data_IF_697860809345
#
_entry.id   IF_697860809345
#
_cell.length_a   1.000
_cell.length_b   1.000
_cell.length_c   1.000
_cell.angle_alpha   90.00
_cell.angle_beta   90.00
_cell.angle_gamma   90.00
#
_symmetry.space_group_name_H-M   'P 1'
#
loop_
_entity.id
_entity.type
_entity.pdbx_description
1 polymer ?
#
# COMPACT_ATOMS: atom_id res chain seq x y z
N UNK A 1 11.98 3.45 14.84
CA UNK A 1 11.34 2.65 13.80
C UNK A 1 12.26 1.25 13.29
N UNK A 2 13.30 1.15 13.18
CA UNK A 2 13.81 -0.14 12.46
C UNK A 2 14.20 -0.97 13.76
N UNK A 3 14.45 -0.30 14.99
CA UNK A 3 14.22 -1.47 16.42
C UNK A 3 12.96 -1.65 16.44
N UNK A 4 11.91 -1.29 16.49
CA UNK A 4 10.77 -1.68 16.28
C UNK A 4 10.08 -2.93 15.35
N UNK A 5 10.87 -2.22 14.05
CA UNK A 5 10.57 -3.59 13.16
C UNK A 5 11.49 -4.76 12.93
N UNK A 6 12.43 -4.70 13.94
CA UNK A 6 13.40 -5.80 14.14
C UNK A 6 13.06 -6.53 15.05
N UNK A 7 12.49 -5.47 16.18
CA UNK A 7 11.72 -6.91 17.48
C UNK A 7 10.79 -7.53 16.74
N UNK A 8 9.57 -7.07 16.43
CA UNK A 8 8.44 -7.27 15.47
C UNK A 8 8.83 -8.85 14.88
N UNK A 9 10.08 -8.63 13.73
CA UNK A 9 10.48 -9.46 13.22
C UNK A 9 11.32 -10.75 13.72
N UNK A 10 12.10 -10.26 14.89
CA UNK A 10 12.77 -11.52 15.82
C UNK A 10 11.82 -12.00 16.71
N UNK A 11 10.92 -11.08 16.99
CA UNK A 11 9.72 -11.99 18.21
C UNK A 11 9.00 -12.97 17.24
N UNK A 12 8.64 -12.30 15.84
CA UNK A 12 8.14 -13.53 14.93
C UNK A 12 8.85 -15.21 14.61
N UNK A 13 10.23 -14.95 14.17
CA UNK A 13 11.01 -16.05 14.37
C UNK A 13 11.26 -16.61 15.24
N UNK A 14 11.36 -16.03 16.23
CA UNK A 14 11.69 -17.12 17.33
C UNK A 14 10.68 -18.12 18.10
N UNK A 15 9.43 -17.38 18.19
CA UNK A 15 8.13 -18.01 17.94
C UNK A 15 8.16 -18.95 16.95
N UNK A 16 8.44 -18.97 15.62
CA UNK A 16 8.55 -20.33 14.39
C UNK A 16 9.84 -20.95 14.55
N UNK A 17 9.96 -20.53 15.40
CA UNK A 17 11.94 -21.51 16.24
C UNK A 17 11.67 -22.57 17.18
N UNK A 18 10.48 -22.26 18.09
CA UNK A 18 9.86 -22.73 19.31
C UNK A 18 8.80 -24.29 18.66
N UNK A 19 8.08 -23.27 17.92
CA UNK A 19 7.17 -23.74 17.58
C UNK A 19 7.18 -25.26 16.60
N UNK A 20 8.43 -24.82 15.79
CA UNK A 20 7.96 -25.63 14.08
C UNK A 20 9.78 -26.27 14.15
N UNK A 21 10.96 -25.54 14.82
CA UNK A 21 12.08 -25.83 15.31
C UNK A 21 12.91 -24.98 14.49
N UNK A 22 14.60 -24.96 14.87
CA UNK A 22 15.03 -23.96 14.02
C UNK A 22 15.05 -23.88 12.95
N UNK A 23 15.28 -22.50 11.83
CA UNK A 23 15.90 -22.37 10.44
C UNK A 23 16.76 -21.40 10.97
N UNK A 24 18.07 -21.75 10.40
CA UNK A 24 18.83 -20.71 9.92
C UNK A 24 18.41 -19.25 9.23
N UNK A 25 19.22 -18.11 9.70
CA UNK A 25 18.77 -16.68 9.28
C UNK A 25 19.18 -16.86 7.76
N UNK A 26 20.50 -17.26 7.35
CA UNK A 26 20.46 -17.68 5.80
C UNK A 26 19.50 -18.13 5.08
N UNK A 27 18.84 -19.32 5.78
CA UNK A 27 18.23 -19.84 5.27
C UNK A 27 16.63 -18.95 5.27
N UNK A 28 16.54 -18.05 5.14
CA UNK A 28 15.39 -17.20 5.30
C UNK A 28 15.12 -15.49 5.28
N UNK A 29 13.89 -15.81 4.01
CA UNK A 29 14.32 -14.42 3.11
C UNK A 29 12.59 -13.49 4.31
N UNK A 30 13.41 -12.19 4.13
CA UNK A 30 12.10 -11.45 4.64
C UNK A 30 11.68 -10.76 3.77
N UNK A 31 10.68 -10.62 3.63
CA UNK A 31 9.29 -9.89 3.01
C UNK A 31 8.98 -8.41 3.55
N UNK A 32 9.41 -7.51 3.55
CA UNK A 32 8.46 -6.15 3.66
C UNK A 32 7.59 -6.05 3.27
N UNK A 33 5.96 -5.87 3.77
CA UNK A 33 4.69 -5.16 2.87
C UNK A 33 4.59 -4.08 3.57
N UNK A 34 4.82 -2.99 2.30
CA UNK A 34 4.32 -1.36 2.91
C UNK A 34 3.10 -1.24 2.19
N UNK A 35 1.76 0.22 2.33
CA UNK A 35 0.55 0.21 1.68
C UNK A 35 1.33 0.21 0.02
N UNK A 36 2.25 0.85 -0.26
CA UNK A 36 2.82 1.70 -2.03
C UNK A 36 1.94 2.70 -1.66
N UNK A 37 2.45 3.54 -2.93
CA UNK A 37 2.33 4.88 -3.18
C UNK A 37 2.58 5.14 -4.64
N UNK A 38 1.78 6.29 -5.59
CA UNK A 38 2.30 6.34 -6.50
C UNK A 38 3.58 7.15 -6.89
N UNK A 39 4.35 7.39 -5.57
CA UNK A 39 5.32 8.19 -5.13
C UNK A 39 6.82 7.24 -4.80
N UNK A 40 7.57 7.05 -5.71
CA UNK A 40 8.53 6.24 -5.99
C UNK A 40 9.40 6.80 -4.87
N UNK A 41 9.40 7.77 -4.43
CA UNK A 41 10.81 8.25 -3.48
C UNK A 41 9.72 7.38 -1.71
N UNK A 42 8.52 7.75 -1.56
CA UNK A 42 7.84 6.97 -0.64
C UNK A 42 7.87 5.41 -0.85
N UNK A 43 7.99 4.68 -1.77
CA UNK A 43 8.12 3.59 -1.94
C UNK A 43 9.64 3.09 -1.63
N UNK A 44 10.66 4.06 -1.67
CA UNK A 44 11.97 3.16 -1.91
C UNK A 44 12.28 3.53 -0.09
N UNK A 45 11.49 4.11 0.84
CA UNK A 45 11.84 3.70 1.92
C UNK A 45 11.45 2.68 2.85
N UNK A 46 10.41 2.09 1.74
CA UNK A 46 10.21 0.38 2.56
C UNK A 46 11.19 -0.62 1.95
N UNK A 47 11.45 0.30 0.66
CA UNK A 47 12.99 -0.69 0.32
C UNK A 47 14.35 -0.81 1.26
N UNK A 48 14.30 0.51 1.72
CA UNK A 48 15.52 1.01 2.75
C UNK A 48 15.25 0.15 3.80
N UNK A 49 14.27 0.55 4.39
CA UNK A 49 13.86 -0.63 5.65
C UNK A 49 14.04 -1.72 5.69
N UNK A 50 13.77 -2.34 4.42
CA UNK A 50 14.01 -4.12 4.14
C UNK A 50 15.38 -4.18 3.94
N UNK A 51 16.30 -3.27 3.60
CA UNK A 51 17.77 -4.03 3.44
C UNK A 51 18.52 -3.34 4.51
N UNK A 52 18.10 -2.36 5.03
CA UNK A 52 19.09 -2.21 6.37
C UNK A 52 18.06 -3.42 7.47
N UNK A 53 17.16 -3.99 7.58
CA UNK A 53 16.52 -4.99 8.47
C UNK A 53 17.15 -6.57 8.16
N UNK A 54 17.39 -6.37 6.33
CA UNK A 54 17.87 -7.70 6.45
C UNK A 54 19.61 -8.16 6.75
N UNK A 55 20.24 -7.07 6.31
CA UNK A 55 21.59 -6.76 6.75
C UNK A 55 22.08 -7.60 8.81
N UNK A 56 21.34 -6.19 9.16
CA UNK A 56 21.42 -6.26 10.68
C UNK A 56 20.81 -7.80 11.31
N UNK A 57 19.94 -8.35 10.74
CA UNK A 57 19.16 -9.15 11.07
C UNK A 57 19.91 -11.18 10.70
N UNK A 58 20.85 -10.72 10.12
CA UNK A 58 21.68 -11.90 9.31
C UNK A 58 20.96 -12.39 8.29
N UNK A 59 19.76 -12.03 7.88
CA UNK A 59 18.93 -12.98 6.77
C UNK A 59 19.38 -13.51 5.47
N UNK A 60 18.84 -14.52 5.03
CA UNK A 60 19.53 -14.51 3.66
C UNK A 60 19.39 -13.82 2.40
N UNK A 61 17.90 -13.30 2.54
CA UNK A 61 17.39 -12.05 1.33
C UNK A 61 16.59 -11.80 2.10
N UNK A 62 16.56 -10.44 1.08
CA UNK A 62 14.82 -9.97 1.15
C UNK A 62 13.93 -9.42 0.39
N UNK A 63 12.79 -9.27 -0.20
CA UNK A 63 11.90 -8.92 -1.17
C UNK A 63 11.19 -7.76 -0.46
N UNK A 64 10.56 -6.49 -1.35
CA UNK A 64 9.10 -5.65 -0.86
C UNK A 64 8.30 -6.16 -1.73
N UNK A 65 7.29 -5.86 -1.14
CA UNK A 65 6.07 -5.74 -1.44
C UNK A 65 5.04 -5.10 -0.90
N UNK A 66 4.08 -4.78 -2.04
CA UNK A 66 3.17 -3.05 -1.60
C UNK A 66 1.79 -4.20 -1.42
N UNK A 67 0.82 -3.40 -0.61
CA UNK A 67 -0.83 -3.87 -0.46
C UNK A 67 -1.76 -3.55 -1.13
N UNK A 68 -1.43 -2.50 -1.91
CA UNK A 68 -2.81 -1.98 -3.17
C UNK A 68 -2.44 -0.86 -4.08
N UNK A 69 -1.43 -0.30 -4.17
CA UNK A 69 -1.22 0.90 -5.03
C UNK A 69 0.24 0.63 -5.85
N UNK A 70 1.10 -0.28 -5.59
CA UNK A 70 1.93 0.02 -6.36
C UNK A 70 2.79 -1.70 -6.34
N UNK A 71 4.01 -1.96 -7.39
CA UNK A 71 4.23 -3.16 -7.66
C UNK A 71 5.49 -3.83 -6.93
N UNK A 72 5.47 -4.91 -6.56
CA UNK A 72 4.92 -6.14 -6.75
C UNK A 72 3.33 -5.74 -5.67
N UNK A 73 2.11 -6.57 -5.56
CA UNK A 73 1.43 -7.09 -4.93
C UNK A 73 1.55 -7.70 -3.83
N UNK A 74 0.92 -7.98 -2.65
CA UNK A 74 1.01 -9.34 -1.95
C UNK A 74 1.16 -10.66 -2.57
N UNK A 75 0.71 -10.83 -3.48
CA UNK A 75 0.26 -12.50 -4.03
C UNK A 75 1.63 -12.74 -4.59
N UNK A 76 1.65 -11.61 -6.18
CA UNK A 76 2.40 -11.79 -6.56
C UNK A 76 4.15 -11.81 -6.30
N UNK A 77 4.46 -11.02 -5.08
CA UNK A 77 5.73 -10.56 -4.39
C UNK A 77 6.05 -12.10 -3.84
N UNK A 78 4.80 -12.79 -3.12
CA UNK A 78 5.54 -13.82 -2.23
C UNK A 78 5.72 -14.98 -3.50
N UNK A 79 4.82 -14.88 -4.39
CA UNK A 79 5.00 -16.23 -5.45
C UNK A 79 6.42 -16.31 -6.24
N UNK A 80 6.76 -14.97 -6.33
CA UNK A 80 8.12 -14.45 -7.01
C UNK A 80 9.49 -15.05 -5.80
N UNK A 81 8.67 -14.62 -4.28
CA UNK A 81 10.38 -14.83 -3.20
C UNK A 81 9.89 -16.67 -3.07
N UNK A 82 8.94 -17.42 -3.53
CA UNK A 82 8.99 -18.79 -2.99
C UNK A 82 9.84 -19.50 -4.12
N UNK A 83 10.41 -19.24 -5.32
CA UNK A 83 11.11 -19.50 -6.54
C UNK A 83 12.81 -19.65 -6.29
N UNK A 84 13.25 -18.71 -5.10
CA UNK A 84 14.32 -18.62 -4.63
C UNK A 84 15.01 -19.35 -3.70
N UNK A 85 14.09 -20.38 -3.56
CA UNK A 85 14.52 -21.83 -2.42
C UNK A 85 14.87 -21.72 -1.07
N UNK A 86 14.25 -20.68 -0.67
CA UNK A 86 14.18 -20.38 0.99
C UNK A 86 13.52 -21.21 1.75
N UNK A 87 14.03 -21.91 2.60
CA UNK A 87 12.99 -22.61 3.57
C UNK A 87 11.93 -22.34 4.75
N UNK A 88 12.31 -20.86 4.71
CA UNK A 88 11.24 -19.96 5.77
C UNK A 88 11.31 -18.57 4.96
N UNK A 89 9.96 -18.12 4.71
CA UNK A 89 9.58 -16.60 4.55
C UNK A 89 8.74 -15.89 5.42
N UNK A 90 9.60 -15.10 6.36
CA UNK A 90 8.90 -14.00 7.19
C UNK A 90 8.32 -12.95 6.57
N UNK A 91 6.91 -12.84 6.50
CA UNK A 91 6.33 -11.72 6.21
C UNK A 91 6.02 -10.69 7.09
N UNK A 92 6.45 -9.44 7.17
CA UNK A 92 6.39 -8.50 7.95
C UNK A 92 5.28 -6.78 7.44
N UNK A 93 4.63 -7.26 8.21
CA UNK A 93 3.38 -5.60 7.18
C UNK A 93 4.59 -4.41 8.09
N UNK A 94 4.88 -3.33 7.53
CA UNK A 94 5.20 -2.22 7.87
C UNK A 94 4.71 -1.24 8.14
N UNK A 95 3.61 -1.13 8.86
CA UNK A 95 2.41 -0.33 8.86
C UNK A 95 2.13 -0.16 10.89
N UNK A 96 1.46 1.11 10.93
CA UNK A 96 1.39 1.39 12.34
C UNK A 96 0.19 0.91 12.92
N UNK A 97 -1.11 0.33 11.98
CA UNK A 97 -1.96 0.37 12.50
C UNK A 97 -2.91 -1.18 11.67
N UNK A 98 -3.99 -1.79 12.23
CA UNK A 98 -4.60 -2.72 12.34
C UNK A 98 -5.08 -2.79 10.96
N UNK A 99 -6.10 -3.18 11.09
CA UNK A 99 -7.04 -3.45 9.91
C UNK A 99 -7.28 -4.08 8.57
N UNK A 100 -8.32 -3.91 7.79
CA UNK A 100 -8.55 -4.46 6.90
C UNK A 100 -6.92 -4.73 5.54
N UNK A 101 -5.71 -3.76 5.36
CA UNK A 101 -4.85 -3.75 4.76
C UNK A 101 -3.81 -4.95 5.27
N UNK A 102 -3.95 -5.05 6.64
CA UNK A 102 -2.94 -6.42 7.97
C UNK A 102 -3.49 -7.69 7.29
N UNK A 103 -5.09 -7.43 7.70
CA UNK A 103 -5.68 -8.84 7.10
C UNK A 103 -5.94 -9.31 5.92
N UNK A 104 -5.67 -8.63 4.87
CA UNK A 104 -5.22 -8.46 3.25
C UNK A 104 -3.76 -9.45 3.46
N UNK A 105 -3.05 -9.26 3.72
CA UNK A 105 -1.46 -9.18 3.96
C UNK A 105 -1.34 -10.80 4.31
N UNK A 106 -2.06 -10.97 5.75
CA UNK A 106 -2.16 -12.21 5.87
C UNK A 106 -2.81 -13.23 5.14
N UNK A 107 -3.99 -12.80 5.15
CA UNK A 107 -5.20 -13.51 3.65
C UNK A 107 -3.94 -14.12 2.77
N UNK A 108 -3.31 -12.82 1.89
CA UNK A 108 -2.84 -14.07 0.82
C UNK A 108 -1.75 -14.37 1.28
N UNK A 109 -0.85 -14.33 2.42
CA UNK A 109 0.09 -15.27 2.89
C UNK A 109 -0.20 -16.63 3.36
N UNK A 110 -1.55 -16.81 4.13
CA UNK A 110 -2.20 -17.61 3.90
C UNK A 110 -2.30 -18.75 2.61
N UNK A 111 -3.23 -18.29 1.88
CA UNK A 111 -3.06 -18.64 0.16
C UNK A 111 -2.06 -19.21 -0.41
N UNK A 112 -0.73 -18.39 -0.28
CA UNK A 112 0.61 -18.65 -0.76
C UNK A 112 1.12 -19.78 -0.15
N UNK A 113 1.11 -19.86 1.05
CA UNK A 113 1.40 -20.72 1.76
C UNK A 113 0.72 -22.15 1.74
N UNK A 114 -0.63 -22.60 1.53
CA UNK A 114 -1.36 -23.28 0.99
C UNK A 114 -0.91 -24.12 -0.04
N UNK A 115 -0.22 -22.79 -0.96
CA UNK A 115 0.30 -23.61 -2.56
C UNK A 115 1.34 -24.15 -2.01
N UNK A 116 2.54 -23.63 -1.15
CA UNK A 116 3.97 -24.09 -1.28
C UNK A 116 3.82 -25.02 0.16
N UNK A 117 3.62 -26.28 0.09
CA UNK A 117 3.74 -26.73 1.75
C UNK A 117 5.01 -26.94 2.17
N UNK A 118 6.09 -27.01 1.73
CA UNK A 118 7.52 -27.00 1.61
C UNK A 118 8.10 -25.73 2.10
N UNK A 119 7.48 -24.77 2.55
CA UNK A 119 8.38 -23.24 2.74
C UNK A 119 7.39 -23.04 3.91
N UNK A 120 8.14 -22.69 4.64
CA UNK A 120 7.60 -22.54 5.94
C UNK A 120 7.24 -20.83 6.06
N UNK A 121 5.91 -20.27 6.08
CA UNK A 121 5.39 -18.76 6.21
C UNK A 121 5.24 -18.12 7.70
N UNK A 122 6.13 -17.17 7.88
CA UNK A 122 5.78 -16.65 9.04
C UNK A 122 4.91 -15.86 9.39
N UNK A 123 3.94 -15.50 10.13
CA UNK A 123 3.73 -13.80 9.81
C UNK A 123 3.83 -12.84 11.27
N UNK A 124 4.92 -12.16 10.75
CA UNK A 124 5.38 -11.24 11.68
C UNK A 124 4.42 -10.05 12.35
N UNK A 125 3.94 -9.77 13.17
CA UNK A 125 3.49 -8.39 13.93
C UNK A 125 3.66 -7.27 13.14
N UNK A 126 2.78 -6.33 13.03
CA UNK A 126 3.01 -4.88 12.54
C UNK A 126 3.53 -4.02 13.51
N UNK A 127 3.73 -3.05 13.34
CA UNK A 127 4.49 -2.08 14.08
C UNK A 127 3.79 -1.65 16.02
N UNK A 128 2.56 -1.04 15.26
CA UNK A 128 1.52 -0.76 16.64
C UNK A 128 2.01 0.08 17.47
N UNK A 129 1.62 -0.15 18.63
CA UNK A 129 2.08 0.75 19.98
C UNK A 129 3.77 0.42 20.53
N UNK A 130 4.14 -0.19 19.71
CA UNK A 130 5.71 -0.29 20.15
C UNK A 130 6.18 0.48 21.06
N UNK A 131 6.93 0.21 22.09
CA UNK A 131 7.58 1.69 22.94
C UNK A 131 8.60 2.31 21.82
N UNK A 132 9.42 1.64 20.58
CA UNK A 132 10.35 2.31 19.75
C UNK A 132 9.33 3.54 18.68
N UNK A 133 8.22 3.16 18.79
CA UNK A 133 7.54 3.57 17.95
C UNK A 133 6.90 5.18 18.86
N UNK A 134 6.41 4.60 19.96
CA UNK A 134 5.90 5.64 20.64
C UNK A 134 6.96 6.75 20.96
N UNK A 135 8.25 6.36 21.23
CA UNK A 135 9.24 7.20 21.45
C UNK A 135 9.26 8.38 19.91
N UNK A 136 9.40 7.60 19.40
CA UNK A 136 9.70 8.41 17.74
C UNK A 136 9.01 9.32 17.66
N UNK A 137 7.58 9.12 18.08
CA UNK A 137 6.65 9.97 17.91
C UNK A 137 7.10 11.26 18.48
N UNK A 138 6.79 10.41 20.07
CA UNK A 138 7.21 12.15 21.12
C UNK A 138 8.39 12.78 20.88
N UNK A 139 9.67 12.49 20.05
CA UNK A 139 10.88 12.77 19.66
C UNK A 139 10.54 13.53 18.48
N UNK A 140 9.48 13.05 17.54
CA UNK A 140 9.20 14.08 16.11
C UNK A 140 8.03 15.45 16.75
N UNK A 141 7.36 15.27 17.54
CA UNK A 141 7.05 16.27 18.61
C UNK A 141 7.36 17.03 19.37
N UNK A 142 9.23 16.97 20.17
CA UNK A 142 9.58 17.64 20.88
C UNK A 142 10.38 18.53 19.56
N UNK A 143 10.92 17.58 18.27
CA UNK A 143 11.69 18.62 17.13
C UNK A 143 10.85 19.98 16.91
N UNK A 144 9.61 19.48 16.78
CA UNK A 144 8.46 20.51 16.46
C UNK A 144 8.80 21.56 17.13
N UNK A 145 9.05 21.83 18.28
CA UNK A 145 8.96 22.77 19.74
C UNK A 145 10.40 22.70 19.62
N UNK A 146 11.45 22.83 19.11
CA UNK A 146 12.85 23.32 18.85
C UNK A 146 13.01 23.35 17.45
N UNK A 147 12.51 23.53 16.32
CA UNK A 147 12.28 23.82 15.31
C UNK A 147 13.34 23.14 14.29
N UNK A 148 13.67 21.78 14.71
CA UNK A 148 14.97 21.04 14.28
C UNK A 148 14.14 19.54 12.99
N UNK A 149 12.93 19.59 12.63
CA UNK A 149 11.87 19.18 12.23
C UNK A 149 12.31 19.17 10.36
N UNK A 150 13.74 18.65 10.44
CA UNK A 150 14.27 18.38 8.76
C UNK A 150 12.85 17.43 8.13
N UNK A 151 12.48 17.64 6.87
CA UNK A 151 11.84 16.95 6.20
C UNK A 151 12.63 16.70 5.03
N UNK A 152 12.90 14.80 4.74
CA UNK A 152 13.77 14.33 4.21
C UNK A 152 13.57 14.43 2.50
N UNK A 153 12.44 15.42 2.03
CA UNK A 153 12.40 15.43 1.02
C UNK A 153 13.28 15.65 -0.32
N UNK A 154 14.89 15.23 -0.13
CA UNK A 154 16.40 15.30 -0.82
C UNK A 154 15.65 15.01 -2.72
N UNK A 155 15.04 13.76 -2.34
CA UNK A 155 14.47 12.90 -3.83
C UNK A 155 12.90 13.14 -3.86
N UNK A 156 12.39 13.80 -3.43
CA UNK A 156 10.59 14.16 -3.57
C UNK A 156 10.10 14.61 -5.22
N UNK A 157 9.56 13.88 -5.67
CA UNK A 157 8.98 13.98 -7.35
C UNK A 157 8.79 15.86 -7.35
N UNK A 158 7.96 16.25 -6.35
CA UNK A 158 7.56 17.89 -6.75
C UNK A 158 8.67 18.51 -6.39
N UNK A 159 9.90 18.25 -6.21
CA UNK A 159 11.13 19.44 -5.84
C UNK A 159 12.02 18.95 -6.64
N UNK A 160 12.58 17.42 -6.66
CA UNK A 160 13.90 17.20 -7.90
C UNK A 160 13.34 16.39 -8.86
N UNK A 161 14.02 16.50 -9.97
CA UNK A 161 13.68 15.48 -11.10
C UNK A 161 13.77 14.02 -10.98
N UNK A 162 12.63 13.30 -10.98
CA UNK A 162 12.69 12.03 -10.83
C UNK A 162 12.25 11.31 -12.34
N UNK A 163 13.22 10.44 -12.65
CA UNK A 163 13.32 9.53 -13.74
C UNK A 163 11.44 8.90 -13.67
N UNK A 164 10.82 9.39 -14.98
CA UNK A 164 9.87 9.02 -15.57
C UNK A 164 8.81 9.85 -14.65
N UNK A 165 8.88 10.79 -13.55
CA UNK A 165 7.92 11.61 -13.10
C UNK A 165 8.45 12.90 -13.37
N UNK A 166 9.12 13.53 -14.54
CA UNK A 166 9.21 14.61 -14.77
C UNK A 166 8.45 15.41 -15.04
N UNK A 167 7.28 15.43 -15.20
CA UNK A 167 6.27 16.08 -15.22
C UNK A 167 5.27 16.93 -14.36
N UNK A 168 5.63 16.28 -13.01
CA UNK A 168 5.30 16.57 -11.67
C UNK A 168 6.16 17.44 -11.30
N UNK A 169 7.46 17.72 -12.06
CA UNK A 169 7.93 18.56 -11.06
C UNK A 169 7.46 20.10 -10.85
N UNK A 170 7.25 20.56 -9.99
CA UNK A 170 6.75 22.09 -9.37
C UNK A 170 5.38 21.83 -9.11
N UNK A 171 4.90 20.99 -9.46
CA UNK A 171 3.22 20.56 -8.90
C UNK A 171 3.11 21.26 -7.48
N UNK A 172 1.68 21.37 -7.20
CA UNK A 172 1.22 21.12 -5.36
C UNK A 172 1.45 19.92 -5.22
N UNK A 173 1.93 19.56 -4.29
CA UNK A 173 2.45 18.01 -3.16
C UNK A 173 0.62 17.49 -3.32
N UNK A 174 0.28 16.85 -3.48
CA UNK A 174 -1.02 16.22 -3.26
C UNK A 174 -0.99 14.44 -2.76
N UNK A 175 -2.22 14.35 -2.32
CA UNK A 175 -2.33 13.25 -1.65
C UNK A 175 -1.81 11.65 -2.58
N UNK A 176 -0.87 10.82 -2.30
CA UNK A 176 -0.79 9.73 -3.32
C UNK A 176 -1.17 8.63 -3.17
N UNK A 177 -2.82 8.93 -2.56
CA UNK A 177 -3.69 7.64 -2.73
C UNK A 177 -4.51 7.32 -3.86
N UNK A 178 -3.94 6.98 -4.83
CA UNK A 178 -4.55 6.95 -6.37
C UNK A 178 -5.85 5.59 -6.45
N UNK A 179 -5.27 4.93 -5.50
CA UNK A 179 -6.86 3.30 -5.66
C UNK A 179 -6.95 3.36 -4.20
N UNK A 180 -6.67 3.82 -3.31
CA UNK A 180 -6.08 3.33 -1.38
C UNK A 180 -6.50 4.37 -1.14
N UNK A 181 -7.79 5.15 -0.93
CA UNK A 181 -8.36 6.19 -0.02
C UNK A 181 -9.13 5.26 0.85
N UNK A 182 -8.39 5.64 2.12
CA UNK A 182 -9.39 5.02 3.38
C UNK A 182 -10.98 5.32 3.29
N UNK A 183 -11.65 4.59 2.50
CA UNK A 183 -13.47 5.19 2.56
C UNK A 183 -13.75 5.00 4.28
N UNK A 184 -13.02 4.75 5.29
CA UNK A 184 -13.30 4.11 6.38
C UNK A 184 -14.16 3.12 6.46
N UNK A 185 -13.84 2.60 7.73
CA UNK A 185 -14.57 1.30 8.19
C UNK A 185 -15.88 0.76 7.82
N UNK A 186 -16.76 2.07 7.25
CA UNK A 186 -17.94 2.18 7.17
C UNK A 186 -18.65 1.99 5.38
N UNK A 187 -17.30 1.86 4.76
CA UNK A 187 -17.80 2.36 3.15
C UNK A 187 -18.47 0.79 2.75
N UNK A 188 -19.00 0.44 1.47
CA UNK A 188 -19.34 -0.63 0.98
C UNK A 188 -17.79 -1.50 0.60
N UNK A 189 -18.08 -3.01 0.79
CA UNK A 189 -17.20 -3.75 1.04
C UNK A 189 -15.43 -3.27 1.79
N UNK A 190 -15.86 -2.40 2.75
CA UNK A 190 -14.96 -2.23 3.96
C UNK A 190 -14.63 -3.25 5.15
N UNK A 191 -15.66 -4.66 4.58
CA UNK A 191 -15.48 -6.07 5.47
C UNK A 191 -16.11 -6.88 4.83
N UNK A 192 -15.55 -8.26 5.28
CA UNK A 192 -16.08 -9.51 4.12
C UNK A 192 -16.98 -9.99 4.08
N UNK A 193 -18.04 -9.49 5.44
CA UNK A 193 -19.54 -10.05 5.26
C UNK A 193 -20.82 -8.99 4.29
N UNK A 194 -20.11 -7.48 4.23
CA UNK A 194 -20.67 -7.00 3.05
C UNK A 194 -20.11 -7.02 1.69
N UNK A 195 -19.12 -8.12 1.56
CA UNK A 195 -18.58 -8.08 -0.07
C UNK A 195 -18.86 -9.17 -0.58
N UNK A 196 -19.87 -8.77 -1.70
CA UNK A 196 -19.55 -10.29 -2.92
C UNK A 196 -18.59 -10.49 -3.42
N UNK A 197 -17.78 -9.79 -3.75
CA UNK A 197 -15.97 -10.54 -4.16
C UNK A 197 -15.48 -10.89 -3.13
N UNK A 198 -15.16 -10.66 -1.76
CA UNK A 198 -14.16 -11.09 -0.76
C UNK A 198 -15.05 -12.81 -0.10
N UNK A 199 -14.55 -13.25 0.35
CA UNK A 199 -14.80 -14.73 0.85
C UNK A 199 -14.35 -14.73 2.05
N UNK A 200 -13.03 -14.71 2.85
CA UNK A 200 -12.42 -14.91 3.92
C UNK A 200 -11.51 -14.03 4.25
N UNK A 201 -11.40 -12.81 3.61
CA UNK A 201 -10.20 -11.66 3.61
C UNK A 201 -10.37 -10.11 2.62
N UNK A 202 -10.64 -9.58 2.66
CA UNK A 202 -10.46 -8.34 1.60
C UNK A 202 -9.47 -8.48 1.13
N UNK A 203 -9.89 -8.64 -0.34
CA UNK A 203 -8.74 -8.46 -1.30
C UNK A 203 -8.81 -7.13 -2.31
N UNK A 204 -9.56 -6.03 -1.82
CA UNK A 204 -9.25 -5.08 -2.41
C UNK A 204 -10.03 -5.04 -3.79
N UNK A 205 -10.86 -6.29 -4.53
CA UNK A 205 -10.86 -5.95 -5.69
C UNK A 205 -12.10 -5.30 -6.34
N UNK A 206 -13.19 -5.22 -5.48
CA UNK A 206 -14.55 -4.42 -5.16
C UNK A 206 -13.94 -2.68 -6.16
N UNK A 207 -12.45 -2.66 -5.30
CA UNK A 207 -12.43 -1.09 -5.52
C UNK A 207 -11.77 -0.59 -6.62
N UNK A 208 -11.36 -1.74 -7.64
CA UNK A 208 -10.90 -2.19 -8.51
C UNK A 208 -11.87 -1.87 -9.42
N UNK A 209 -12.86 -2.67 -9.34
CA UNK A 209 -13.95 -2.90 -10.68
C UNK A 209 -15.19 -2.28 -10.66
N UNK A 210 -15.08 -0.98 -9.71
CA UNK A 210 -16.04 0.45 -9.20
C UNK A 210 -15.63 1.45 -10.40
N UNK A 211 -14.53 1.38 -10.36
CA UNK A 211 -13.21 2.34 -11.15
C UNK A 211 -13.61 2.17 -12.37
N UNK A 212 -13.47 1.37 -13.57
CA UNK A 212 -13.50 0.84 -14.24
C UNK A 212 -14.96 0.94 -14.97
N UNK A 213 -15.80 1.06 -13.95
CA UNK A 213 -17.30 1.42 -14.38
C UNK A 213 -17.62 2.80 -14.30
N UNK A 214 -16.78 3.95 -13.57
CA UNK A 214 -17.06 4.97 -13.84
C UNK A 214 -15.85 5.87 -14.71
N UNK A 215 -15.02 5.35 -15.54
CA UNK A 215 -14.61 5.80 -16.31
C UNK A 215 -14.54 6.12 -17.40
N UNK A 216 -16.38 6.31 -18.13
CA UNK A 216 -16.46 6.04 -19.74
C UNK A 216 -17.76 7.21 -19.32
N UNK A 217 -18.06 8.27 -18.31
CA UNK A 217 -18.72 9.14 -18.73
C UNK A 217 -17.74 10.75 -19.38
N UNK A 218 -17.18 10.76 -20.74
CA UNK A 218 -16.49 11.39 -21.51
C UNK A 218 -17.79 12.54 -22.08
N UNK A 219 -17.79 12.97 -21.62
CA UNK A 219 -19.06 14.17 -21.94
C UNK A 219 -18.59 15.00 -23.12
N UNK A 220 -18.65 13.91 -24.22
CA UNK A 220 -17.80 15.00 -25.65
C UNK A 220 -19.00 15.88 -25.66
N UNK A 221 -18.22 17.55 -25.33
CA UNK A 221 -19.05 18.54 -25.47
C UNK A 221 -19.19 18.49 -27.04
N UNK A 222 -20.21 18.47 -27.49
CA UNK A 222 -20.42 19.18 -29.07
C UNK A 222 -20.25 20.46 -29.11
N UNK A 223 -19.85 21.38 -29.35
CA UNK A 223 -20.04 22.66 -29.35
C UNK A 223 -20.63 23.25 -30.81
N UNK A 224 -21.96 23.26 -30.68
CA UNK A 224 -22.52 24.39 -31.32
C UNK A 224 -22.94 25.17 -30.98
N UNK A 225 -22.31 26.00 -32.28
CA UNK A 225 -22.26 27.29 -32.09
C UNK A 225 -23.83 27.92 -32.26
N UNK A 226 -24.34 28.75 -30.70
CA UNK A 226 -25.19 29.45 -31.26
C UNK A 226 -25.09 31.21 -30.52
N UNK A 227 -24.82 31.88 -30.90
CA UNK A 227 -24.96 33.48 -30.27
C UNK A 227 -25.75 33.89 -29.02
N UNK A 228 -25.94 34.61 -28.31
CA UNK A 228 -26.46 35.34 -27.29
C UNK A 228 -26.49 36.23 -27.02
N UNK A 229 -27.65 37.07 -27.63
CA UNK A 229 -28.33 38.42 -27.43
C UNK A 229 -28.51 38.75 -26.06
N UNK A 230 -28.52 39.71 -25.56
CA UNK A 230 -28.98 40.13 -23.78
C UNK A 230 -30.38 39.98 -23.09
N UNK A 231 -30.15 39.72 -22.08
CA UNK A 231 -31.68 40.11 -21.46
C UNK A 231 -31.48 39.34 -19.90
N UNK A 232 -31.42 40.17 -18.73
CA UNK A 232 -31.27 39.80 -16.99
C UNK A 232 -32.50 40.00 -17.00
N UNK A 233 -33.37 38.85 -16.16
CA UNK A 233 -34.06 38.58 -14.69
C UNK A 233 -33.51 37.37 -13.86
N UNK A 234 -33.43 38.29 -12.47
CA UNK A 234 -33.25 37.63 -11.48
C UNK A 234 -34.12 36.79 -10.72
N UNK A 235 -33.85 35.43 -10.67
CA UNK A 235 -34.96 34.24 -10.00
C UNK A 235 -33.80 33.30 -9.16
N UNK A 236 -34.28 33.58 -7.66
CA UNK A 236 -33.38 33.18 -6.43
C UNK A 236 -33.43 31.30 -6.49
N UNK A 237 -32.26 31.17 -7.61
CA UNK A 237 -32.09 29.51 -6.78
C UNK A 237 -31.46 29.05 -5.16
N UNK A 238 -31.46 28.13 -4.84
CA UNK A 238 -30.49 27.84 -3.40
C UNK A 238 -29.38 26.93 -3.72
N UNK A 239 -28.54 27.82 -3.32
CA UNK A 239 -27.27 27.21 -3.54
C UNK A 239 -27.03 26.05 -2.35
N UNK A 240 -27.34 24.72 -3.04
CA UNK A 240 -26.78 23.65 -2.33
C UNK A 240 -25.17 23.88 -2.61
N UNK A 241 -24.10 23.82 -1.51
CA UNK A 241 -22.62 23.66 -1.94
C UNK A 241 -22.70 22.68 -1.57
N UNK A 242 -22.89 21.69 -2.52
CA UNK A 242 -22.32 20.34 -2.79
C UNK A 242 -20.88 20.59 -3.84
N UNK A 243 -20.02 21.05 -3.34
CA UNK A 243 -18.30 21.05 -4.00
C UNK A 243 -18.09 19.70 -3.57
N UNK A 244 -18.43 18.98 -4.11
CA UNK A 244 -17.59 17.64 -4.89
C UNK A 244 -16.42 18.36 -5.15
N UNK A 245 -15.33 18.60 -4.79
CA UNK A 245 -13.58 18.53 -5.11
C UNK A 245 -13.28 17.41 -6.15
N UNK A 246 -13.67 17.15 -7.43
CA UNK A 246 -12.87 16.41 -8.19
C UNK A 246 -11.56 16.29 -8.48
N UNK A 247 -10.78 15.78 -7.45
CA UNK A 247 -9.86 15.60 -7.28
C UNK A 247 -9.01 14.37 -8.45
N UNK A 248 -8.89 15.12 -9.65
CA UNK A 248 -8.17 14.34 -10.28
C UNK A 248 -6.70 14.21 -9.93
N UNK A 249 -6.65 13.47 -9.65
CA UNK A 249 -4.97 12.62 -9.19
C UNK A 249 -4.47 12.15 -10.45
N UNK A 250 -3.05 13.18 -10.48
CA UNK A 250 -2.70 12.59 -11.62
C UNK A 250 -2.25 11.26 -11.96
N UNK A 251 -2.75 10.52 -13.56
CA UNK A 251 -2.13 8.89 -13.51
C UNK A 251 -1.02 8.47 -12.70
N UNK A 252 -1.19 7.21 -12.14
CA UNK A 252 0.04 6.46 -11.89
C UNK A 252 0.75 5.80 -13.45
N UNK A 253 1.99 6.15 -13.39
CA UNK A 253 2.08 5.42 -14.82
C UNK A 253 2.17 3.66 -14.87
N UNK A 254 2.04 3.08 -13.63
CA UNK A 254 2.54 1.86 -13.45
C UNK A 254 0.81 1.39 -12.76
N UNK A 255 -0.28 2.11 -12.98
CA UNK A 255 -1.77 1.18 -12.55
C UNK A 255 -1.51 -0.17 -13.28
N UNK A 256 -1.28 0.24 -14.65
CA UNK A 256 -1.52 -1.58 -15.41
C UNK A 256 -0.44 -2.59 -15.33
N UNK A 257 0.33 -2.16 -14.57
CA UNK A 257 1.37 -3.04 -14.05
C UNK A 257 1.17 -4.51 -13.73
N UNK A 258 1.54 -5.66 -14.48
CA UNK A 258 0.73 -7.05 -14.64
C UNK A 258 1.28 -7.81 -12.77
N UNK A 259 2.20 -7.11 -12.15
CA UNK A 259 2.38 -7.48 -10.93
C UNK A 259 2.04 -6.32 -9.74
N UNK A 260 0.97 -5.51 -9.74
CA UNK A 260 0.75 -4.42 -9.81
C UNK A 260 -1.05 -4.37 -9.10
N UNK A 261 -1.52 -3.40 -9.13
CA UNK A 261 -3.40 -2.88 -8.59
C UNK A 261 -4.13 -4.29 -9.79
N UNK A 262 -4.05 -4.22 -10.39
CA UNK A 262 -4.95 -5.17 -11.75
C UNK A 262 -4.39 -6.60 -11.37
N UNK A 263 -3.59 -7.16 -10.57
CA UNK A 263 -3.28 -8.79 -10.58
C UNK A 263 -4.23 -9.19 -9.55
N UNK A 264 -5.10 -8.70 -8.75
CA UNK A 264 -5.90 -9.22 -8.05
C UNK A 264 -7.37 -9.41 -8.94
N UNK A 265 -7.36 -8.89 -9.96
CA UNK A 265 -8.76 -9.02 -10.81
C UNK A 265 -8.48 -10.92 -11.71
N UNK A 266 -7.82 -11.19 -11.73
CA UNK A 266 -7.01 -12.16 -12.19
C UNK A 266 -6.82 -13.47 -11.26
N UNK A 267 -7.61 -13.15 -10.24
CA UNK A 267 -7.97 -14.34 -9.33
C UNK A 267 -9.53 -14.75 -9.05
N UNK A 268 -9.22 -16.70 -9.76
CA UNK A 268 -10.87 -17.14 -9.34
C UNK A 268 -11.23 -16.85 -8.04
N UNK A 269 -12.20 -17.14 -7.46
CA UNK A 269 -12.57 -17.32 -6.28
C UNK A 269 -12.35 -18.50 -5.41
N UNK A 270 -12.02 -18.43 -4.61
CA UNK A 270 -12.15 -19.26 -3.77
C UNK A 270 -12.76 -20.24 -3.62
N UNK A 271 -12.93 -21.84 -4.39
CA UNK A 271 -13.76 -22.75 -4.18
C UNK A 271 -14.83 -22.45 -5.18
N UNK A 272 -14.20 -21.88 -6.36
CA UNK A 272 -14.96 -22.21 -8.02
C UNK A 272 -13.64 -22.97 -8.73
#
# INVERSE_FOLDING_TARGET
>A
MLEAAADRVTAALDRADADNGHVDRHDTCLVVIGRGSSDPDANSNVSKVARMMVESLGLGWCETGFSGVTFPLVEPCLENVTKLGFKRIVVFPYFLFSGILIDRIYGFTDEVAARHPGIEFVKAGYLNDHDQVIATFADRVREILTGSNNMNCSMCKYRAQVLGFEDEVGLPQESHHHHVEGKGVTAPGSNVEDCDLCTTFCTGECRLREMDQHGHHHHGHSHDDHGHDHGHDHGHDHHDHGNGHDHHHHPYPQADHPLGPRSVLNRTKAGE
#
